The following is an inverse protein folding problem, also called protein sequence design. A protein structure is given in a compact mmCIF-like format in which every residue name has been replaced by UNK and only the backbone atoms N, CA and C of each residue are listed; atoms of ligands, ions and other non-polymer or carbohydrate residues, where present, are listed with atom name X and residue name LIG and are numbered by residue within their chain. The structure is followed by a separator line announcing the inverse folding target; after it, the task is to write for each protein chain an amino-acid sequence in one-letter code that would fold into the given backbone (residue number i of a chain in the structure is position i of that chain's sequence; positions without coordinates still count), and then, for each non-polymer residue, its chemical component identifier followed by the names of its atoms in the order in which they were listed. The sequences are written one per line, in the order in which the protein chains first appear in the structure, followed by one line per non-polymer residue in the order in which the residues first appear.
data_IF_027173755346
#
_entry.id   IF_027173755346
#
_cell.length_a   1.000
_cell.length_b   1.000
_cell.length_c   1.000
_cell.angle_alpha   90.00
_cell.angle_beta   90.00
_cell.angle_gamma   90.00
#
_symmetry.space_group_name_H-M   'P 1'
#
loop_
_entity.id
_entity.type
_entity.pdbx_description
1 polymer ?
#
# COMPACT_ATOMS: atom_id res chain seq x y z
N UNK A 1 3.39 -9.29 -8.01
CA UNK A 1 3.22 -8.87 -8.93
C UNK A 1 4.12 -9.48 -10.32
N UNK A 2 3.58 -9.81 -11.51
CA UNK A 2 3.80 -10.55 -12.22
C UNK A 2 4.68 -9.37 -12.97
N UNK A 3 6.15 -9.84 -13.08
CA UNK A 3 7.33 -9.18 -13.75
C UNK A 3 6.86 -9.48 -15.77
N UNK A 4 7.16 -8.92 -16.48
CA UNK A 4 6.97 -9.03 -17.68
C UNK A 4 7.89 -10.24 -18.52
N UNK A 5 8.97 -10.21 -17.53
CA UNK A 5 9.76 -11.17 -18.24
C UNK A 5 9.36 -13.35 -17.75
N UNK A 6 8.44 -13.53 -17.81
CA UNK A 6 7.68 -14.86 -17.09
C UNK A 6 7.19 -15.11 -18.16
N UNK A 7 7.26 -14.42 -19.69
CA UNK A 7 6.75 -15.03 -20.97
C UNK A 7 7.40 -14.99 -21.90
N UNK A 8 8.27 -14.23 -22.09
CA UNK A 8 9.80 -14.60 -23.03
C UNK A 8 11.04 -14.57 -22.41
N UNK A 9 11.65 -13.82 -21.49
CA UNK A 9 12.82 -13.21 -21.45
C UNK A 9 12.93 -11.78 -21.59
N UNK A 10 12.27 -11.45 -22.58
CA UNK A 10 12.72 -9.83 -22.99
C UNK A 10 11.86 -8.80 -22.13
N UNK A 11 12.46 -8.25 -21.69
CA UNK A 11 12.44 -6.74 -20.87
C UNK A 11 11.24 -5.79 -21.61
N UNK A 12 10.25 -6.03 -22.35
CA UNK A 12 9.23 -4.71 -22.72
C UNK A 12 9.14 -3.45 -22.25
N UNK A 13 9.64 -2.33 -22.46
CA UNK A 13 10.27 -1.18 -22.22
C UNK A 13 10.92 -0.14 -23.07
N UNK A 14 10.83 1.24 -22.69
CA UNK A 14 11.42 1.94 -23.06
C UNK A 14 12.27 2.58 -22.03
N UNK A 15 13.86 2.71 -22.66
CA UNK A 15 14.71 2.81 -21.60
C UNK A 15 14.31 4.69 -21.38
N UNK A 16 14.29 4.85 -20.15
CA UNK A 16 14.06 6.52 -19.73
C UNK A 16 15.05 6.87 -18.63
N UNK A 17 15.07 8.14 -18.20
CA UNK A 17 16.02 8.93 -17.08
C UNK A 17 15.35 9.02 -16.45
N UNK A 18 16.09 9.64 -15.05
CA UNK A 18 14.98 10.41 -13.93
C UNK A 18 14.50 11.59 -14.50
N UNK A 19 15.88 12.36 -15.25
CA UNK A 19 15.28 13.94 -15.67
C UNK A 19 14.03 14.16 -16.97
N UNK A 20 14.24 12.58 -17.20
CA UNK A 20 12.85 12.66 -18.58
C UNK A 20 11.61 12.49 -17.78
N UNK A 21 11.39 11.48 -16.64
CA UNK A 21 10.42 11.43 -16.02
C UNK A 21 10.08 12.74 -15.24
N UNK A 22 10.96 13.32 -14.84
CA UNK A 22 10.69 14.32 -14.08
C UNK A 22 9.75 15.63 -15.16
N UNK A 23 11.10 15.80 -16.37
CA UNK A 23 10.32 16.52 -17.19
C UNK A 23 8.81 16.42 -17.80
N UNK A 24 8.50 15.14 -18.22
CA UNK A 24 6.84 14.69 -18.08
C UNK A 24 6.37 15.35 -17.56
N UNK A 25 6.62 14.81 -16.07
CA UNK A 25 5.18 14.99 -14.84
C UNK A 25 5.36 16.58 -15.04
N UNK A 26 6.32 17.13 -15.10
CA UNK A 26 5.85 18.74 -15.41
C UNK A 26 5.06 19.47 -16.43
N UNK A 27 5.52 18.90 -17.61
CA UNK A 27 4.93 19.31 -18.84
C UNK A 27 3.62 18.68 -18.73
N UNK A 28 3.13 17.63 -18.17
CA UNK A 28 1.31 17.37 -18.10
C UNK A 28 0.89 18.39 -15.99
N UNK A 29 1.80 19.24 -15.79
CA UNK A 29 1.17 19.96 -14.85
C UNK A 29 0.60 18.98 -13.64
N UNK A 30 1.59 17.52 -13.67
CA UNK A 30 1.35 17.05 -12.69
C UNK A 30 1.78 17.63 -10.49
N UNK A 31 1.06 17.39 -10.06
CA UNK A 31 1.66 17.90 -9.06
C UNK A 31 2.14 16.40 -7.89
N UNK A 32 2.17 15.29 -8.74
CA UNK A 32 3.10 14.09 -7.72
C UNK A 32 3.54 13.15 -8.73
N UNK A 33 4.38 12.49 -8.59
CA UNK A 33 4.90 11.46 -9.27
C UNK A 33 4.85 10.14 -8.43
N UNK A 34 3.77 9.06 -8.32
CA UNK A 34 3.79 8.25 -7.68
C UNK A 34 4.79 6.86 -8.61
N UNK A 35 5.31 6.25 -7.48
CA UNK A 35 6.32 4.72 -7.63
C UNK A 35 5.35 3.70 -7.36
N UNK A 36 5.14 2.46 -8.36
CA UNK A 36 3.83 1.61 -8.42
C UNK A 36 4.70 0.80 -9.27
N UNK A 37 3.74 -0.26 -9.40
CA UNK A 37 4.05 -1.46 -10.69
C UNK A 37 5.58 -1.54 -10.85
N UNK A 38 6.57 -2.91 -10.34
CA UNK A 38 5.74 -3.42 -9.53
C UNK A 38 5.72 -3.18 -8.00
N UNK A 39 6.97 -3.61 -7.51
CA UNK A 39 7.63 -3.05 -6.47
C UNK A 39 8.69 -1.80 -6.38
N UNK A 40 8.30 -0.41 -5.76
CA UNK A 40 9.67 0.34 -6.05
C UNK A 40 10.51 -0.47 -5.51
N UNK A 41 11.06 -0.47 -4.47
CA UNK A 41 12.01 -1.48 -3.75
C UNK A 41 13.06 -2.26 -4.67
N UNK A 42 11.96 -2.89 -5.70
CA UNK A 42 13.09 -3.68 -6.81
C UNK A 42 13.97 -2.75 -7.75
N UNK A 43 13.47 -1.49 -8.01
CA UNK A 43 14.27 -0.48 -8.36
C UNK A 43 14.68 0.83 -8.20
N UNK A 44 14.98 0.80 -6.71
CA UNK A 44 15.17 1.33 -5.32
C UNK A 44 15.91 2.27 -6.22
N UNK A 45 17.15 2.46 -6.86
CA UNK A 45 18.32 3.59 -6.83
C UNK A 45 17.59 4.44 -7.88
N UNK A 46 16.78 3.97 -8.83
CA UNK A 46 15.86 4.91 -9.68
C UNK A 46 14.99 5.84 -9.37
N UNK A 47 13.90 4.87 -8.73
CA UNK A 47 13.21 5.83 -7.82
C UNK A 47 13.56 6.76 -7.03
N UNK A 48 14.69 6.46 -6.02
CA UNK A 48 15.10 7.61 -5.52
C UNK A 48 16.06 8.62 -6.48
N UNK A 49 16.73 8.49 -7.01
CA UNK A 49 16.91 9.36 -8.21
C UNK A 49 15.92 10.29 -8.81
N UNK A 50 14.90 9.42 -9.27
CA UNK A 50 13.77 10.28 -10.01
C UNK A 50 13.35 11.41 -8.55
N UNK A 51 12.95 11.02 -7.41
CA UNK A 51 12.44 11.38 -6.40
C UNK A 51 13.31 12.67 -5.94
N UNK A 52 14.07 12.35 -5.50
CA UNK A 52 15.26 13.87 -5.39
C UNK A 52 15.13 14.88 -6.41
N UNK A 53 15.02 14.49 -7.65
CA UNK A 53 14.99 15.56 -8.77
C UNK A 53 13.68 16.00 -8.47
N UNK A 54 12.38 15.16 -8.40
CA UNK A 54 10.93 15.52 -8.60
C UNK A 54 11.14 16.68 -6.90
N UNK A 55 11.51 16.43 -6.00
CA UNK A 55 11.61 17.17 -4.73
C UNK A 55 12.08 18.37 -5.08
N UNK A 56 13.28 18.40 -6.12
CA UNK A 56 14.21 19.47 -6.28
C UNK A 56 13.28 20.80 -7.02
N UNK A 57 12.25 19.66 -8.26
CA UNK A 57 11.48 20.43 -8.70
C UNK A 57 9.94 20.58 -8.39
N UNK A 58 9.89 20.77 -6.85
CA UNK A 58 8.52 20.66 -6.29
C UNK A 58 7.46 19.92 -6.66
N UNK A 59 7.74 19.12 -7.23
CA UNK A 59 6.29 17.80 -7.38
C UNK A 59 6.57 17.01 -6.03
N UNK A 60 5.27 16.37 -5.58
CA UNK A 60 5.60 15.32 -4.46
C UNK A 60 5.64 14.26 -5.05
N UNK A 61 5.80 12.73 -3.88
CA UNK A 61 6.68 11.98 -3.84
C UNK A 61 5.55 10.63 -3.47
N UNK A 62 5.16 9.64 -4.21
CA UNK A 62 4.17 9.11 -3.32
C UNK A 62 5.01 7.48 -3.63
N UNK A 63 4.64 6.46 -2.59
CA UNK A 63 5.13 5.20 -3.01
C UNK A 63 3.78 4.22 -2.78
N UNK A 64 3.63 2.96 -3.68
CA UNK A 64 3.04 2.19 -3.68
C UNK A 64 3.64 0.97 -3.30
N UNK A 65 3.63 0.09 -2.18
CA UNK A 65 4.73 -0.37 -1.95
C UNK A 65 4.40 -1.93 -0.98
N UNK A 66 4.92 -2.58 -0.77
CA UNK A 66 4.62 -3.73 0.41
C UNK A 66 5.06 -3.02 1.50
N UNK A 67 5.81 -2.60 1.33
CA UNK A 67 6.47 -1.71 2.82
C UNK A 67 7.92 -2.64 3.01
N UNK A 68 8.02 -3.82 2.71
CA UNK A 68 9.51 -4.35 3.31
C UNK A 68 10.49 -4.28 2.46
N UNK A 69 10.89 -3.01 3.52
CA UNK A 69 12.12 -2.37 2.84
C UNK A 69 13.03 -2.13 4.49
N UNK A 70 14.07 -2.25 3.94
CA UNK A 70 15.75 -1.88 5.14
C UNK A 70 15.64 -0.43 5.31
N UNK A 71 16.03 -0.76 6.58
CA UNK A 71 16.30 0.56 7.53
C UNK A 71 16.92 1.82 6.94
N UNK A 72 17.98 1.65 6.10
CA UNK A 72 19.00 2.43 5.62
C UNK A 72 17.91 2.79 4.34
N UNK A 73 17.10 1.98 3.10
CA UNK A 73 16.61 2.20 2.49
C UNK A 73 15.53 3.30 2.39
N UNK A 74 14.66 3.05 3.76
CA UNK A 74 13.64 3.88 4.37
C UNK A 74 14.27 5.12 4.83
N UNK A 75 15.37 5.23 5.48
CA UNK A 75 16.35 6.44 6.11
C UNK A 75 16.83 7.56 4.70
N UNK A 76 16.84 6.86 3.51
CA UNK A 76 17.37 7.25 2.33
C UNK A 76 16.39 8.24 1.28
N UNK A 77 14.87 7.49 1.62
CA UNK A 77 13.81 7.90 0.99
C UNK A 77 12.94 9.18 1.86
N UNK A 78 13.05 8.98 3.15
CA UNK A 78 12.43 9.87 4.46
C UNK A 78 12.22 11.63 3.55
N UNK A 79 13.78 11.49 3.41
CA UNK A 79 13.95 13.24 3.14
C UNK A 79 12.94 13.50 2.12
N UNK A 80 12.53 13.19 0.82
CA UNK A 80 11.97 13.20 -0.15
C UNK A 80 10.61 12.90 -0.52
N UNK A 81 10.30 11.64 0.32
CA UNK A 81 8.89 11.45 -0.09
C UNK A 81 7.78 11.79 0.73
N UNK A 82 6.81 12.31 -0.13
CA UNK A 82 5.21 12.75 1.47
C UNK A 82 4.31 12.21 1.19
N UNK A 83 4.10 11.23 0.50
CA UNK A 83 3.32 9.68 1.06
C UNK A 83 3.50 8.70 0.72
N UNK A 84 2.70 7.31 1.07
CA UNK A 84 2.96 6.12 1.11
C UNK A 84 1.49 5.60 0.97
N UNK A 85 1.42 4.70 0.27
CA UNK A 85 0.41 3.58 0.19
C UNK A 85 1.11 2.46 0.44
N UNK A 86 0.76 1.64 1.71
CA UNK A 86 1.49 0.49 2.14
C UNK A 86 0.77 -0.92 2.42
N UNK A 87 0.74 -2.02 1.74
CA UNK A 87 0.41 -3.53 1.55
C UNK A 87 0.58 -3.96 2.78
N UNK A 88 -0.01 -3.81 3.99
CA UNK A 88 -0.17 -4.19 5.48
C UNK A 88 -1.17 -5.85 5.21
N UNK A 89 -0.49 -6.64 4.20
CA UNK A 89 -1.06 -7.92 3.68
C UNK A 89 -2.21 -8.82 4.48
N UNK A 90 -1.23 -8.94 5.71
CA UNK A 90 -2.10 -10.06 6.89
C UNK A 90 -1.49 -9.25 8.43
N UNK A 91 -1.53 -10.15 9.38
CA UNK A 91 -1.36 -9.77 10.80
C UNK A 91 -0.21 -10.75 11.58
N UNK A 92 -0.64 -11.42 10.57
CA UNK A 92 0.59 -13.00 11.27
C UNK A 92 1.66 -13.44 10.57
N UNK A 93 2.91 -13.73 11.25
CA UNK A 93 3.87 -14.29 10.38
C UNK A 93 3.78 -15.52 9.76
N UNK A 94 2.80 -16.62 9.85
CA UNK A 94 2.59 -17.83 9.49
C UNK A 94 2.34 -17.14 7.68
N UNK A 95 1.32 -16.08 7.69
CA UNK A 95 0.75 -15.28 6.31
C UNK A 95 2.15 -15.42 5.64
N UNK A 96 2.65 -14.63 6.46
CA UNK A 96 3.79 -13.46 5.64
C UNK A 96 5.17 -14.37 5.08
N UNK A 97 5.32 -15.37 6.21
CA UNK A 97 6.04 -16.36 5.63
C UNK A 97 5.99 -17.48 4.75
N UNK A 98 4.42 -17.80 4.63
CA UNK A 98 4.06 -19.12 3.85
C UNK A 98 3.24 -18.43 2.41
N UNK A 99 2.67 -17.43 2.62
CA UNK A 99 2.34 -16.49 1.18
C UNK A 99 3.46 -15.86 0.73
N UNK A 100 3.94 -14.39 1.49
CA UNK A 100 4.70 -14.01 1.21
C UNK A 100 5.79 -13.98 1.01
N UNK A 101 6.68 -14.88 1.42
CA UNK A 101 8.00 -15.44 1.63
C UNK A 101 8.60 -13.92 2.26
N UNK A 102 8.23 -13.68 3.31
CA UNK A 102 8.76 -12.56 4.04
C UNK A 102 8.61 -12.59 5.31
N UNK A 103 8.57 -11.19 6.08
CA UNK A 103 8.25 -11.21 7.44
C UNK A 103 6.98 -10.42 7.86
N UNK A 104 6.16 -9.85 9.14
CA UNK A 104 5.94 -9.45 9.26
C UNK A 104 5.90 -8.15 9.55
N UNK A 105 7.71 -8.40 11.02
CA UNK A 105 7.90 -7.55 11.56
C UNK A 105 8.85 -6.24 10.44
N UNK A 106 8.99 -5.95 9.75
CA UNK A 106 10.20 -5.54 9.02
C UNK A 106 8.73 -4.13 8.53
N UNK A 107 7.71 -4.84 7.67
CA UNK A 107 6.62 -4.30 7.48
C UNK A 107 5.90 -3.44 8.54
N UNK A 108 6.01 -3.63 9.65
CA UNK A 108 5.09 -3.02 11.09
C UNK A 108 6.46 -2.03 10.79
N UNK A 109 7.31 -2.45 11.16
CA UNK A 109 8.66 -0.95 11.49
C UNK A 109 8.60 -0.20 10.63
N UNK A 110 8.55 -0.39 8.73
CA UNK A 110 8.32 0.88 7.97
C UNK A 110 7.01 1.65 8.42
N UNK A 111 5.82 1.04 8.70
CA UNK A 111 4.73 1.82 8.92
C UNK A 111 5.02 2.43 9.52
N UNK A 112 5.54 1.85 11.37
CA UNK A 112 5.83 3.25 11.99
C UNK A 112 7.03 4.33 12.16
N UNK A 113 7.80 3.95 11.49
CA UNK A 113 8.70 5.00 11.13
C UNK A 113 8.38 5.70 10.48
N UNK A 114 7.24 5.71 8.85
CA UNK A 114 6.84 6.52 7.96
C UNK A 114 5.83 7.63 8.87
N UNK A 115 4.79 7.48 9.73
CA UNK A 115 4.66 7.88 10.74
C UNK A 115 5.48 8.55 11.61
N UNK A 116 6.62 8.37 12.07
CA UNK A 116 7.10 8.71 13.43
C UNK A 116 8.28 10.10 12.27
N UNK A 117 8.35 10.06 10.97
CA UNK A 117 8.88 11.10 10.10
C UNK A 117 7.82 12.00 9.26
N UNK A 118 6.58 11.87 9.79
CA UNK A 118 5.22 12.79 9.40
C UNK A 118 4.95 12.46 8.54
N UNK A 119 5.48 11.43 7.69
CA UNK A 119 4.22 11.29 6.08
C UNK A 119 3.13 10.77 6.16
N UNK A 120 2.30 10.96 5.12
CA UNK A 120 1.03 10.71 5.07
C UNK A 120 1.24 9.38 4.40
N UNK A 121 0.42 7.78 5.26
CA UNK A 121 0.50 7.09 5.19
C UNK A 121 -0.70 6.23 5.03
N UNK A 122 -1.13 5.89 3.65
CA UNK A 122 -2.28 5.14 3.65
C UNK A 122 -2.08 3.52 4.02
N UNK A 123 -2.86 2.62 4.45
CA UNK A 123 -3.12 1.13 4.39
C UNK A 123 -3.71 0.66 3.39
N UNK A 124 -3.18 -0.56 2.55
CA UNK A 124 -4.03 -1.42 2.13
C UNK A 124 -3.91 -2.65 2.53
N UNK A 125 -4.83 -3.48 2.55
CA UNK A 125 -5.15 -5.01 2.95
C UNK A 125 -5.92 -5.42 1.94
N UNK A 126 -5.60 -6.37 1.28
CA UNK A 126 -6.41 -7.38 0.04
C UNK A 126 -6.70 -8.78 1.23
N UNK A 127 -8.20 -8.68 1.71
CA UNK A 127 -8.51 -9.65 1.72
C UNK A 127 -9.11 -10.87 0.83
N UNK A 128 -8.45 -12.16 1.91
CA UNK A 128 -7.91 -13.65 0.70
C UNK A 128 -8.98 -14.41 2.06
N UNK A 129 -9.57 -15.55 1.27
CA UNK A 129 -10.76 -15.91 1.82
C UNK A 129 -10.09 -17.23 2.61
N UNK A 130 -10.14 -17.31 3.79
CA UNK A 130 -9.36 -18.46 4.56
C UNK A 130 -8.02 -18.59 4.87
N UNK A 131 -7.25 -16.75 4.41
CA UNK A 131 -6.00 -17.00 4.78
C UNK A 131 -5.61 -15.68 5.98
N UNK A 132 -6.82 -14.25 5.18
CA UNK A 132 -6.45 -13.45 6.74
C UNK A 132 -7.56 -12.80 6.66
N UNK A 133 -8.43 -13.24 6.61
CA UNK A 133 -10.00 -12.53 6.68
C UNK A 133 -10.55 -12.86 8.12
N UNK A 134 -9.83 -13.43 9.05
CA UNK A 134 -10.93 -14.13 10.25
C UNK A 134 -11.10 -13.03 10.93
N UNK A 135 -12.07 -12.49 11.72
CA UNK A 135 -12.62 -11.71 13.08
C UNK A 135 -11.01 -11.16 13.95
N UNK A 136 -10.80 -12.17 14.24
CA UNK A 136 -9.38 -12.05 15.03
C UNK A 136 -8.14 -11.10 14.70
N UNK A 137 -8.00 -11.56 13.03
CA UNK A 137 -6.53 -10.81 12.23
C UNK A 137 -7.13 -9.69 12.00
N UNK A 138 -8.33 -8.86 11.60
CA UNK A 138 -8.98 -8.34 11.05
C UNK A 138 -8.70 -6.78 12.40
N UNK A 139 -9.02 -7.66 13.47
CA UNK A 139 -9.14 -6.32 14.85
C UNK A 139 -7.66 -6.32 15.40
N UNK A 140 -6.99 -7.19 15.19
CA UNK A 140 -5.20 -7.13 15.28
C UNK A 140 -4.53 -6.54 14.18
N UNK A 141 -5.51 -6.12 12.52
CA UNK A 141 -4.79 -5.13 12.25
C UNK A 141 -5.28 -3.54 12.53
N UNK A 142 -6.66 -3.64 12.89
CA UNK A 142 -7.48 -2.15 13.03
C UNK A 142 -7.05 -1.83 14.38
N UNK A 143 -6.48 -2.40 15.36
CA UNK A 143 -5.67 -2.30 16.81
C UNK A 143 -4.15 -1.49 16.52
N UNK A 144 -3.57 -2.39 15.71
CA UNK A 144 -2.03 -1.49 15.30
C UNK A 144 -2.33 -0.03 14.23
N UNK A 145 -3.30 -0.35 13.44
CA UNK A 145 -3.86 0.74 13.01
C UNK A 145 -4.15 1.93 13.54
N UNK A 146 -4.90 1.83 14.94
CA UNK A 146 -5.37 3.19 15.51
C UNK A 146 -4.75 3.52 16.58
N UNK A 147 -4.08 2.20 17.34
CA UNK A 147 -3.30 2.57 18.49
C UNK A 147 -2.04 2.86 17.95
N UNK A 148 -0.70 2.45 17.19
CA UNK A 148 0.82 2.46 17.16
C UNK A 148 0.35 4.21 15.68
N UNK A 149 -0.41 4.15 15.37
CA UNK A 149 -0.48 5.25 14.04
C UNK A 149 -1.61 6.44 14.38
N UNK A 150 -2.77 6.00 15.73
CA UNK A 150 -3.85 6.86 15.47
C UNK A 150 -5.01 6.88 14.66
N UNK A 151 -6.12 7.82 14.89
CA UNK A 151 -7.51 7.17 14.03
C UNK A 151 -7.18 7.80 12.47
N UNK A 152 -6.04 8.47 12.32
CA UNK A 152 -6.70 9.18 11.11
C UNK A 152 -5.85 8.49 9.41
N UNK A 153 -4.98 7.49 9.55
CA UNK A 153 -4.44 6.79 8.22
C UNK A 153 -5.94 6.04 8.25
N UNK A 154 -5.85 6.15 6.69
CA UNK A 154 -6.69 5.82 5.96
C UNK A 154 -6.49 4.12 5.68
N UNK A 155 -7.58 3.17 6.06
CA UNK A 155 -7.38 1.57 5.89
C UNK A 155 -8.26 1.33 4.92
N UNK A 156 -7.88 0.70 3.40
CA UNK A 156 -8.31 0.51 2.39
C UNK A 156 -8.69 -1.12 2.72
N UNK A 157 -9.74 -1.68 2.68
CA UNK A 157 -9.56 -3.09 2.68
C UNK A 157 -10.38 -3.22 0.70
N UNK A 158 -9.42 -4.32 0.39
CA UNK A 158 -9.88 -5.08 -1.24
C UNK A 158 -9.94 -6.02 -1.72
N UNK A 159 -11.30 -6.13 -2.02
CA UNK A 159 -11.73 -7.36 -2.47
C UNK A 159 -11.04 -8.27 -2.88
N UNK A 160 -10.53 -9.70 -2.77
CA UNK A 160 -9.91 -10.65 -3.74
C UNK A 160 -10.82 -11.01 -4.71
N UNK A 161 -10.32 -11.06 -6.19
CA UNK A 161 -10.65 -11.91 -7.12
C UNK A 161 -9.44 -13.02 -7.17
N UNK A 162 -9.99 -14.88 -7.39
CA UNK A 162 -8.81 -15.85 -8.13
C UNK A 162 -8.48 -14.71 -9.39
N UNK A 163 -6.73 -15.40 -9.41
CA UNK A 163 -5.82 -15.06 -10.37
C UNK A 163 -5.06 -15.90 -9.44
N UNK A 164 -3.83 -16.00 -10.94
CA UNK A 164 -2.49 -16.31 -10.90
C UNK A 164 -2.58 -18.06 -10.18
N UNK A 165 -1.56 -17.66 -9.25
CA UNK A 165 -1.83 -19.45 -8.03
C UNK A 165 -2.81 -19.36 -7.04
N UNK A 166 -3.72 -18.42 -7.27
CA UNK A 166 -4.65 -18.53 -6.56
C UNK A 166 -6.30 -19.06 -6.55
N UNK A 167 -6.18 -19.77 -7.86
CA UNK A 167 -7.75 -19.89 -8.52
C UNK A 167 -8.26 -20.96 -7.92
N UNK A 168 -7.72 -21.42 -6.53
CA UNK A 168 -8.29 -22.67 -5.71
C UNK A 168 -9.52 -21.94 -4.37
N UNK A 169 -8.92 -20.30 -4.88
CA UNK A 169 -9.60 -19.73 -3.89
C UNK A 169 -11.12 -18.95 -4.41
N UNK A 170 -11.98 -18.46 -3.33
CA UNK A 170 -13.24 -17.88 -3.74
C UNK A 170 -13.20 -16.35 -3.48
N UNK A 171 -13.87 -15.85 -4.26
CA UNK A 171 -13.90 -14.04 -4.28
C UNK A 171 -13.86 -13.84 -2.90
N UNK A 172 -13.65 -12.69 -2.62
CA UNK A 172 -13.93 -12.25 -0.96
C UNK A 172 -15.57 -11.95 -0.87
N UNK A 173 -16.18 -12.63 -0.11
CA UNK A 173 -17.90 -11.91 0.14
C UNK A 173 -17.83 -10.68 0.28
N UNK A 174 -18.77 -10.26 -0.12
CA UNK A 174 -19.38 -8.28 0.24
C UNK A 174 -18.90 -8.08 1.75
N UNK A 175 -20.03 -9.54 2.50
CA UNK A 175 -20.15 -9.25 3.79
C UNK A 175 -18.86 -9.39 4.52
N UNK A 176 -18.05 -9.74 4.38
CA UNK A 176 -16.67 -9.69 4.82
C UNK A 176 -15.87 -9.09 4.82
N UNK A 177 -15.90 -7.90 3.85
CA UNK A 177 -15.63 -6.38 4.08
C UNK A 177 -16.11 -5.59 4.57
N UNK A 178 -17.61 -5.89 4.68
CA UNK A 178 -18.47 -5.11 5.37
C UNK A 178 -17.88 -5.04 6.91
N UNK A 179 -17.87 -6.69 7.28
CA UNK A 179 -17.49 -6.61 8.63
C UNK A 179 -15.69 -6.24 8.96
N UNK A 180 -15.13 -6.42 8.17
CA UNK A 180 -14.01 -5.73 8.32
C UNK A 180 -13.75 -3.79 8.28
N UNK A 181 -14.70 -3.22 7.75
CA UNK A 181 -15.15 -2.33 8.05
C UNK A 181 -15.65 -1.55 8.98
N UNK A 182 -16.39 -2.77 9.78
CA UNK A 182 -17.10 -2.35 10.99
C UNK A 182 -16.22 -2.58 12.14
N UNK A 183 -15.54 -3.70 12.19
CA UNK A 183 -14.01 -3.58 13.49
C UNK A 183 -13.38 -2.70 12.63
N UNK A 184 -13.25 -1.87 12.12
CA UNK A 184 -11.69 -0.83 11.71
C UNK A 184 -12.62 0.35 12.35
N UNK A 185 -13.97 0.68 12.46
CA UNK A 185 -14.76 2.07 13.00
C UNK A 185 -14.96 1.89 14.51
N UNK A 186 -15.33 0.59 14.50
CA UNK A 186 -15.09 0.28 16.16
C UNK A 186 -13.83 0.25 16.96
N UNK A 187 -12.70 -0.22 16.04
CA UNK A 187 -11.37 0.35 17.18
C UNK A 187 -11.01 1.56 16.83
N UNK A 188 -11.75 2.23 16.07
CA UNK A 188 -11.28 4.25 16.01
C UNK A 188 -10.42 4.51 14.91
N UNK A 189 -10.97 3.88 14.11
CA UNK A 189 -10.16 4.56 12.98
C UNK A 189 -11.30 5.33 11.90
N UNK A 190 -10.89 6.75 11.44
CA UNK A 190 -11.95 7.33 10.99
C UNK A 190 -12.17 7.31 10.04
N UNK A 191 -11.24 6.86 8.94
CA UNK A 191 -11.38 6.45 7.52
C UNK A 191 -11.17 5.00 7.19
N UNK A 192 -12.11 4.14 6.34
CA UNK A 192 -12.19 3.05 6.14
C UNK A 192 -12.61 2.61 4.74
N UNK A 193 -12.09 2.13 4.16
CA UNK A 193 -12.61 1.68 2.47
C UNK A 193 -12.94 0.52 2.11
N UNK A 194 -13.69 0.44 1.43
CA UNK A 194 -13.77 -0.59 0.55
C UNK A 194 -13.59 -0.74 -0.72
N UNK A 195 -12.77 -1.69 -1.58
CA UNK A 195 -12.30 -1.68 -2.63
C UNK A 195 -12.61 -2.96 -3.28
N UNK A 196 -12.65 -2.22 -5.00
CA UNK A 196 -13.16 -3.66 -5.75
C UNK A 196 -14.54 -4.14 -5.66
N UNK A 197 -15.71 -3.25 -4.78
CA UNK A 197 -17.13 -3.24 -5.00
C UNK A 197 -17.72 -2.48 -5.83
N UNK A 198 -17.52 -2.25 -6.56
CA UNK A 198 -18.47 -1.53 -7.77
C UNK A 198 -20.15 -1.33 -7.39
N UNK A 199 -20.22 0.58 -7.20
CA UNK A 199 -21.78 0.76 -6.58
C UNK A 199 -21.70 0.30 -5.50
N UNK A 200 -20.69 0.04 -4.47
CA UNK A 200 -21.15 -0.31 -2.79
C UNK A 200 -21.25 0.87 -2.07
N UNK A 201 -20.86 2.09 -2.58
CA UNK A 201 -20.81 3.95 -1.51
C UNK A 201 -19.51 3.34 -0.53
N UNK A 202 -18.84 1.76 -0.12
CA UNK A 202 -17.21 1.70 0.53
C UNK A 202 -16.35 2.35 0.11
N UNK A 203 -16.47 3.32 -0.81
CA UNK A 203 -14.97 4.21 -1.57
C UNK A 203 -15.44 5.21 -1.40
N UNK A 204 -16.54 5.97 -0.63
CA UNK A 204 -17.10 7.29 -0.67
C UNK A 204 -16.24 7.29 0.84
N UNK A 205 -15.69 9.08 0.86
CA UNK A 205 -15.02 9.83 2.23
C UNK A 205 -16.50 10.26 2.71
N UNK A 206 -16.81 9.90 4.00
CA UNK A 206 -17.78 10.78 4.96
C UNK A 206 -17.11 11.84 5.51
N UNK A 207 -17.82 12.80 5.64
CA UNK A 207 -17.07 13.86 6.80
C UNK A 207 -16.95 13.39 8.52
N UNK A 208 -15.97 13.37 9.26
CA UNK A 208 -15.97 12.54 10.57
C UNK A 208 -17.05 12.96 11.71
N UNK A 209 -17.30 14.55 10.83
CA UNK A 209 -18.48 15.31 12.00
C UNK A 209 -19.67 15.39 11.89
N UNK A 210 -19.86 15.47 10.69
CA UNK A 210 -21.52 15.19 10.00
C UNK A 210 -21.73 14.12 9.30
N UNK A 211 -20.82 13.01 8.84
CA UNK A 211 -21.97 12.41 7.86
C UNK A 211 -21.28 12.58 6.01
#
# INVERSE_FOLDING_TARGET
AQMPSDQQGTIVGRSVTPEAVVADARSKDCASIAYTYTEPTIFFEFALDVARQAHTAGLRNIFVTNGYMSTKALDMLLPVLDAANVDLKAFTEAFYRDVCGARLTPVKDTLIRMKKGGMLVEVTTLLIPGLNDSPEELQAIADFLANDRGPEPPWHISRFHPTYRMMDRTVTPVKTLAMARDIGMAAGLRYVYIGNVPGSGGENTLCPDCG
#
